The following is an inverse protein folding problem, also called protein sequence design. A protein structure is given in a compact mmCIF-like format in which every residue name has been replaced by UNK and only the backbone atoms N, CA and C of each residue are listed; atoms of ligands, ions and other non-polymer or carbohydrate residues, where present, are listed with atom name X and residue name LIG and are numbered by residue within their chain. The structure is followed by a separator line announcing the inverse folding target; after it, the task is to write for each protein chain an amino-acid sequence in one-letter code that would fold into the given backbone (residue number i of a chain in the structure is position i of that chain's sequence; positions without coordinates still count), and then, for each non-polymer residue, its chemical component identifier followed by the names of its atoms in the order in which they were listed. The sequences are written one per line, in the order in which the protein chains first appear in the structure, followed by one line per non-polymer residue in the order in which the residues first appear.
data_IF_860084371221
#
_entry.id   IF_860084371221
#
_cell.length_a   1.000
_cell.length_b   1.000
_cell.length_c   1.000
_cell.angle_alpha   90.00
_cell.angle_beta   90.00
_cell.angle_gamma   90.00
#
_symmetry.space_group_name_H-M   'P 1'
#
loop_
_entity.id
_entity.type
_entity.pdbx_description
1 polymer ?
2 non-polymer ?
3 non-polymer ?
4 water ?
#
# COMPACT_ATOMS: atom_id res chain seq x y z
N UNK A 1 19.04 -11.09 -21.00
CA UNK A 1 17.68 -11.12 -20.39
C UNK A 1 17.87 -10.45 -19.03
N UNK A 2 17.86 -9.10 -19.21
CA UNK A 2 18.04 -8.20 -18.07
C UNK A 2 16.78 -7.37 -17.88
N UNK A 3 16.68 -6.89 -16.68
CA UNK A 3 15.47 -6.15 -16.20
C UNK A 3 15.89 -4.93 -15.41
N UNK A 4 16.16 -3.87 -16.10
CA UNK A 4 16.65 -2.59 -15.59
C UNK A 4 15.56 -1.58 -15.42
N UNK A 5 15.40 -1.07 -14.22
CA UNK A 5 14.36 -0.08 -13.96
C UNK A 5 14.84 1.27 -14.55
N UNK A 6 13.90 2.06 -14.90
CA UNK A 6 14.14 3.43 -15.34
C UNK A 6 13.06 4.25 -14.58
N UNK A 7 13.32 5.53 -14.41
CA UNK A 7 12.33 6.46 -13.78
C UNK A 7 10.97 6.30 -14.38
N UNK A 8 10.80 5.86 -15.60
CA UNK A 8 9.49 5.64 -16.22
C UNK A 8 8.75 4.50 -15.58
N UNK A 9 9.38 3.58 -14.84
CA UNK A 9 8.65 2.46 -14.14
C UNK A 9 7.98 2.96 -12.89
N UNK A 10 8.18 4.18 -12.48
CA UNK A 10 7.55 4.77 -11.33
C UNK A 10 7.83 4.08 -9.99
N UNK A 11 9.06 3.63 -9.82
CA UNK A 11 9.46 2.99 -8.57
C UNK A 11 9.89 4.04 -7.50
N UNK A 12 9.28 3.97 -6.31
CA UNK A 12 9.55 4.87 -5.22
C UNK A 12 9.84 4.08 -3.96
N UNK A 13 10.59 4.80 -3.08
CA UNK A 13 11.01 4.26 -1.80
C UNK A 13 10.89 5.23 -0.65
N UNK A 14 10.58 4.83 0.56
CA UNK A 14 10.51 5.77 1.69
C UNK A 14 11.89 6.07 2.17
N UNK A 15 12.16 7.28 2.68
CA UNK A 15 13.53 7.54 3.28
C UNK A 15 13.82 6.54 4.43
N UNK A 16 12.77 6.15 5.14
CA UNK A 16 12.82 5.24 6.27
C UNK A 16 13.09 3.80 5.90
N UNK A 17 13.10 3.37 4.68
CA UNK A 17 13.30 2.03 4.18
C UNK A 17 14.76 1.77 4.07
N UNK A 18 15.44 2.33 3.04
CA UNK A 18 16.91 2.13 2.97
C UNK A 18 17.57 2.79 4.19
N UNK A 19 16.92 3.72 4.83
CA UNK A 19 17.40 4.43 6.01
C UNK A 19 17.19 3.67 7.29
N UNK A 20 16.57 2.51 7.31
CA UNK A 20 16.36 1.73 8.56
C UNK A 20 17.72 1.27 9.19
N UNK A 21 17.88 1.79 10.41
CA UNK A 21 19.15 1.44 11.14
C UNK A 21 19.14 0.02 11.67
N UNK A 22 18.07 -0.68 11.71
CA UNK A 22 18.16 -2.08 12.20
C UNK A 22 17.85 -2.28 13.64
N UNK A 23 17.27 -1.29 14.29
CA UNK A 23 16.88 -1.44 15.72
C UNK A 23 15.58 -2.27 15.68
N UNK A 24 15.45 -3.32 16.46
CA UNK A 24 14.24 -4.23 16.51
C UNK A 24 13.87 -4.32 17.97
N UNK A 25 12.79 -4.98 18.33
CA UNK A 25 12.39 -5.12 19.74
C UNK A 25 13.49 -5.73 20.59
N UNK A 26 14.36 -6.55 20.03
CA UNK A 26 15.40 -7.18 20.83
C UNK A 26 16.79 -6.72 20.48
N UNK A 27 17.05 -5.66 19.72
CA UNK A 27 18.45 -5.37 19.46
C UNK A 27 18.73 -3.96 19.02
N UNK A 28 19.96 -3.61 19.20
CA UNK A 28 20.48 -2.26 18.81
C UNK A 28 20.66 -2.15 17.31
N UNK A 29 20.78 -0.83 16.92
CA UNK A 29 21.05 -0.52 15.51
C UNK A 29 22.29 -1.22 15.03
N UNK A 30 22.29 -1.75 13.80
CA UNK A 30 23.48 -2.41 13.19
C UNK A 30 24.08 -1.50 12.10
N UNK A 31 23.41 -0.42 11.76
CA UNK A 31 23.93 0.49 10.72
C UNK A 31 23.78 1.94 11.20
N UNK A 32 24.69 2.78 10.75
CA UNK A 32 24.73 4.22 11.03
C UNK A 32 23.61 4.87 10.21
N UNK A 33 23.17 6.02 10.69
CA UNK A 33 22.08 6.76 10.03
C UNK A 33 22.59 7.28 8.70
N UNK A 34 21.67 7.35 7.76
CA UNK A 34 22.04 7.83 6.41
C UNK A 34 21.46 9.26 6.28
N UNK A 35 22.24 10.08 5.61
CA UNK A 35 21.68 11.46 5.39
C UNK A 35 20.69 11.30 4.19
N UNK A 36 19.50 11.87 4.26
CA UNK A 36 18.50 11.80 3.19
C UNK A 36 19.06 12.16 1.83
N UNK A 37 20.03 13.07 1.81
CA UNK A 37 20.67 13.50 0.55
C UNK A 37 21.39 12.32 -0.10
N UNK A 38 22.10 11.54 0.66
CA UNK A 38 22.81 10.36 0.19
C UNK A 38 21.86 9.32 -0.35
N UNK A 39 20.75 9.09 0.37
CA UNK A 39 19.72 8.13 -0.06
C UNK A 39 19.12 8.59 -1.39
N UNK A 40 18.80 9.86 -1.55
CA UNK A 40 18.25 10.37 -2.83
C UNK A 40 19.21 10.03 -3.97
N UNK A 41 20.49 10.35 -3.80
CA UNK A 41 21.50 10.18 -4.82
C UNK A 41 21.65 8.68 -5.13
N UNK A 42 21.71 7.80 -4.11
CA UNK A 42 21.89 6.32 -4.34
C UNK A 42 20.69 5.74 -5.00
N UNK A 43 19.47 6.13 -4.61
CA UNK A 43 18.27 5.62 -5.23
C UNK A 43 18.20 6.07 -6.68
N UNK A 44 18.56 7.33 -6.96
CA UNK A 44 18.54 7.82 -8.38
C UNK A 44 19.48 6.96 -9.18
N UNK A 45 20.67 6.62 -8.69
CA UNK A 45 21.55 5.75 -9.45
C UNK A 45 21.02 4.38 -9.73
N UNK A 46 20.15 3.85 -8.86
CA UNK A 46 19.58 2.48 -9.10
C UNK A 46 18.43 2.59 -10.06
N UNK A 47 17.91 3.76 -10.44
CA UNK A 47 16.80 3.77 -11.36
C UNK A 47 15.44 4.07 -10.74
N UNK A 48 15.44 4.49 -9.49
CA UNK A 48 14.15 4.83 -8.85
C UNK A 48 13.60 6.15 -9.47
N UNK A 49 12.32 6.36 -9.35
CA UNK A 49 11.69 7.58 -9.87
C UNK A 49 11.53 8.60 -8.76
N UNK A 50 11.50 8.21 -7.50
CA UNK A 50 11.30 9.22 -6.44
C UNK A 50 11.36 8.69 -5.05
N UNK A 51 11.16 9.53 -4.06
CA UNK A 51 11.22 9.13 -2.66
C UNK A 51 10.00 9.69 -1.92
N UNK A 52 9.76 9.18 -0.74
CA UNK A 52 8.64 9.61 0.11
C UNK A 52 9.21 9.79 1.51
N UNK A 53 8.47 10.42 2.37
CA UNK A 53 9.02 10.68 3.68
C UNK A 53 7.96 10.91 4.70
N UNK A 54 8.36 10.61 5.96
CA UNK A 54 7.53 10.99 7.09
C UNK A 54 8.20 12.35 7.50
N UNK A 55 7.38 13.26 8.04
CA UNK A 55 7.94 14.58 8.52
C UNK A 55 9.22 14.36 9.33
N UNK A 56 9.22 13.46 10.31
CA UNK A 56 10.42 13.30 11.16
C UNK A 56 11.59 12.63 10.47
N UNK A 57 11.42 12.07 9.24
CA UNK A 57 12.61 11.45 8.65
C UNK A 57 13.43 12.65 8.04
N UNK A 58 12.70 13.65 7.61
CA UNK A 58 13.32 14.82 6.98
C UNK A 58 13.75 15.90 7.97
N UNK A 59 12.87 16.23 8.89
CA UNK A 59 13.16 17.28 9.91
C UNK A 59 13.14 16.63 11.28
N UNK A 60 14.30 16.51 11.91
CA UNK A 60 14.46 15.90 13.26
C UNK A 60 13.44 16.53 14.19
N UNK A 61 12.72 15.69 14.90
CA UNK A 61 11.71 16.19 15.80
C UNK A 61 12.30 17.32 16.68
N UNK A 62 11.54 18.35 16.84
CA UNK A 62 12.00 19.47 17.68
C UNK A 62 12.84 20.54 17.05
N UNK A 63 13.18 20.38 15.77
CA UNK A 63 13.95 21.35 15.01
C UNK A 63 13.29 22.75 15.07
N UNK A 64 14.15 23.76 15.17
CA UNK A 64 13.69 25.19 15.19
C UNK A 64 13.38 25.56 13.73
N UNK A 65 12.62 26.56 13.42
CA UNK A 65 12.29 26.97 12.06
C UNK A 65 13.49 27.17 11.19
N UNK A 66 14.56 27.55 11.79
CA UNK A 66 15.84 27.84 11.14
C UNK A 66 16.44 26.54 10.65
N UNK A 67 16.48 25.56 11.58
CA UNK A 67 17.05 24.25 11.15
C UNK A 67 16.10 23.60 10.12
N UNK A 68 14.80 23.72 10.25
CA UNK A 68 13.82 23.19 9.37
C UNK A 68 14.14 23.60 7.93
N UNK A 69 14.20 24.91 7.73
CA UNK A 69 14.43 25.51 6.41
C UNK A 69 15.68 24.95 5.79
N UNK A 70 16.69 24.76 6.57
CA UNK A 70 17.98 24.23 6.15
C UNK A 70 17.89 22.76 5.72
N UNK A 71 17.11 21.96 6.44
CA UNK A 71 16.96 20.51 6.07
C UNK A 71 16.21 20.47 4.75
N UNK A 72 15.20 21.31 4.61
CA UNK A 72 14.39 21.37 3.35
C UNK A 72 15.27 21.83 2.17
N UNK A 73 15.98 22.93 2.29
CA UNK A 73 16.86 23.42 1.20
C UNK A 73 17.80 22.35 0.75
N UNK A 74 18.52 21.69 1.64
CA UNK A 74 19.42 20.61 1.25
C UNK A 74 18.74 19.47 0.50
N UNK A 75 17.57 19.09 0.92
CA UNK A 75 16.83 17.96 0.29
C UNK A 75 16.43 18.35 -1.14
N UNK A 76 15.85 19.53 -1.21
CA UNK A 76 15.40 20.17 -2.47
C UNK A 76 16.54 20.24 -3.45
N UNK A 77 17.73 20.58 -2.98
CA UNK A 77 18.91 20.63 -3.90
C UNK A 77 19.19 19.21 -4.38
N UNK A 78 19.08 18.17 -3.50
CA UNK A 78 19.39 16.79 -4.02
C UNK A 78 18.31 16.36 -5.02
N UNK A 79 17.05 16.73 -4.91
CA UNK A 79 16.00 16.37 -5.84
C UNK A 79 16.30 17.05 -7.21
N UNK A 80 16.74 18.32 -7.08
CA UNK A 80 17.07 19.09 -8.32
C UNK A 80 18.28 18.46 -9.01
N UNK A 81 19.23 17.99 -8.25
CA UNK A 81 20.42 17.41 -8.86
C UNK A 81 20.15 16.07 -9.52
N UNK A 82 19.11 15.34 -9.04
CA UNK A 82 18.90 14.00 -9.63
C UNK A 82 17.68 13.84 -10.47
N UNK A 83 16.76 14.83 -10.38
CA UNK A 83 15.51 14.67 -11.17
C UNK A 83 14.54 13.72 -10.38
N UNK A 84 14.76 13.42 -9.10
CA UNK A 84 13.88 12.56 -8.30
C UNK A 84 12.63 13.36 -7.90
N UNK A 85 11.47 12.73 -7.82
CA UNK A 85 10.25 13.44 -7.42
C UNK A 85 9.85 12.95 -6.01
N UNK A 86 8.85 13.58 -5.44
CA UNK A 86 8.31 13.22 -4.13
C UNK A 86 6.78 13.10 -4.33
N UNK A 87 6.29 11.92 -4.70
CA UNK A 87 4.86 11.76 -4.95
C UNK A 87 3.97 11.59 -3.76
N UNK A 88 4.52 11.26 -2.62
CA UNK A 88 3.70 10.99 -1.42
C UNK A 88 4.51 11.43 -0.23
N UNK A 89 3.77 11.88 0.76
CA UNK A 89 4.36 12.30 2.08
C UNK A 89 3.36 11.74 3.16
N UNK A 90 3.92 11.67 4.38
CA UNK A 90 3.03 11.14 5.48
C UNK A 90 3.56 11.65 6.81
N UNK A 91 2.88 11.45 7.89
CA UNK A 91 3.21 11.95 9.23
C UNK A 91 3.66 10.85 10.19
N UNK A 92 4.65 11.08 11.01
CA UNK A 92 5.07 10.14 12.02
C UNK A 92 4.16 10.49 13.25
N UNK A 93 3.10 9.74 13.53
CA UNK A 93 2.29 9.94 14.72
C UNK A 93 2.45 8.61 15.60
N UNK A 94 3.69 8.05 15.60
CA UNK A 94 3.89 6.79 16.34
C UNK A 94 5.14 6.69 17.14
N UNK A 95 6.27 7.37 16.80
CA UNK A 95 7.50 7.22 17.57
C UNK A 95 7.61 7.93 18.90
N UNK A 96 7.33 9.20 18.93
CA UNK A 96 7.44 10.00 20.17
C UNK A 96 6.55 9.43 21.23
N UNK A 97 7.03 9.34 22.48
CA UNK A 97 6.23 8.83 23.56
C UNK A 97 4.87 9.46 23.72
N UNK A 98 4.68 10.70 23.29
CA UNK A 98 3.40 11.43 23.43
C UNK A 98 2.31 10.66 22.67
N UNK A 99 2.74 9.88 21.64
CA UNK A 99 1.72 9.16 20.87
C UNK A 99 1.45 7.77 21.39
N UNK A 100 1.89 7.45 22.61
CA UNK A 100 1.75 6.10 23.15
C UNK A 100 0.32 5.54 23.13
N UNK A 101 -0.72 6.34 23.19
CA UNK A 101 -2.09 5.83 23.13
C UNK A 101 -2.73 6.29 21.81
N UNK A 102 -1.96 6.74 20.85
CA UNK A 102 -2.50 7.18 19.56
C UNK A 102 -2.22 8.66 19.27
N UNK A 103 -2.66 9.04 18.09
CA UNK A 103 -2.59 10.40 17.59
C UNK A 103 -4.04 10.94 17.54
N UNK A 104 -4.74 10.61 16.49
CA UNK A 104 -6.12 11.09 16.30
C UNK A 104 -7.08 10.47 17.24
N UNK A 105 -6.75 9.31 17.79
CA UNK A 105 -7.73 8.64 18.76
C UNK A 105 -7.10 8.52 20.13
N UNK A 106 -6.07 9.32 20.49
CA UNK A 106 -5.57 9.23 21.83
C UNK A 106 -6.75 9.63 22.78
N UNK A 107 -6.80 9.01 23.99
CA UNK A 107 -7.82 9.31 24.93
C UNK A 107 -7.66 10.82 25.38
N UNK A 108 -6.44 11.32 25.53
CA UNK A 108 -6.25 12.73 25.95
C UNK A 108 -6.56 13.67 24.77
N UNK A 109 -7.48 14.56 24.96
CA UNK A 109 -7.88 15.50 23.89
C UNK A 109 -6.72 16.36 23.47
N UNK A 110 -5.87 16.80 24.37
CA UNK A 110 -4.73 17.69 24.03
C UNK A 110 -3.83 17.06 23.01
N UNK A 111 -3.62 15.79 23.20
CA UNK A 111 -2.72 14.99 22.25
C UNK A 111 -3.40 14.93 20.90
N UNK A 112 -4.71 14.72 20.83
CA UNK A 112 -5.42 14.67 19.53
C UNK A 112 -5.25 16.02 18.79
N UNK A 113 -5.37 17.13 19.48
CA UNK A 113 -5.23 18.46 18.81
C UNK A 113 -3.83 18.62 18.31
N UNK A 114 -2.83 18.25 19.10
CA UNK A 114 -1.41 18.32 18.74
C UNK A 114 -1.18 17.44 17.46
N UNK A 115 -1.74 16.20 17.49
CA UNK A 115 -1.57 15.33 16.31
C UNK A 115 -2.03 15.98 15.01
N UNK A 116 -3.17 16.68 15.03
CA UNK A 116 -3.76 17.37 13.89
C UNK A 116 -2.85 18.52 13.47
N UNK A 117 -2.34 19.26 14.48
CA UNK A 117 -1.45 20.40 14.13
C UNK A 117 -0.18 19.91 13.49
N UNK A 118 0.37 18.84 14.00
CA UNK A 118 1.66 18.26 13.46
C UNK A 118 1.37 17.75 12.03
N UNK A 119 0.26 17.16 11.74
CA UNK A 119 -0.13 16.67 10.42
C UNK A 119 -0.29 17.86 9.42
N UNK A 120 -1.04 18.88 9.82
CA UNK A 120 -1.30 20.04 8.91
C UNK A 120 0.00 20.69 8.52
N UNK A 121 0.94 20.81 9.39
CA UNK A 121 2.25 21.44 9.09
C UNK A 121 2.93 20.63 7.99
N UNK A 122 2.83 19.29 8.04
CA UNK A 122 3.42 18.42 7.06
C UNK A 122 2.66 18.44 5.71
N UNK A 123 1.35 18.63 5.66
CA UNK A 123 0.59 18.71 4.38
C UNK A 123 1.14 19.93 3.56
N UNK A 124 1.31 21.09 4.27
CA UNK A 124 1.86 22.28 3.58
C UNK A 124 3.21 21.89 3.02
N UNK A 125 4.06 21.20 3.77
CA UNK A 125 5.37 20.84 3.22
C UNK A 125 5.19 19.86 2.06
N UNK A 126 4.36 18.90 2.16
CA UNK A 126 4.20 17.94 1.05
C UNK A 126 3.77 18.62 -0.26
N UNK A 127 2.80 19.52 -0.19
CA UNK A 127 2.30 20.30 -1.33
C UNK A 127 3.49 21.10 -1.93
N UNK A 128 4.25 21.75 -1.08
CA UNK A 128 5.41 22.55 -1.58
C UNK A 128 6.34 21.68 -2.37
N UNK A 129 6.59 20.42 -1.93
CA UNK A 129 7.50 19.50 -2.66
C UNK A 129 6.83 18.76 -3.82
N UNK A 130 5.56 18.97 -4.09
CA UNK A 130 4.84 18.33 -5.17
C UNK A 130 4.15 17.03 -4.90
N UNK A 131 3.99 16.61 -3.67
CA UNK A 131 3.27 15.28 -3.48
C UNK A 131 1.84 15.38 -3.91
N UNK A 132 1.32 14.32 -4.47
CA UNK A 132 -0.11 14.28 -4.89
C UNK A 132 -0.93 13.45 -3.89
N UNK A 133 -0.26 12.63 -3.05
CA UNK A 133 -0.97 11.78 -2.10
C UNK A 133 -0.38 11.98 -0.72
N UNK A 134 -1.21 11.98 0.26
CA UNK A 134 -0.78 12.20 1.67
C UNK A 134 -1.28 10.90 2.38
N UNK A 135 -0.31 10.09 2.86
CA UNK A 135 -0.77 8.82 3.52
C UNK A 135 -0.93 8.95 5.01
N UNK A 136 -1.84 8.22 5.60
CA UNK A 136 -2.08 8.20 7.02
C UNK A 136 -2.04 6.76 7.50
N UNK A 137 -1.08 6.41 8.36
CA UNK A 137 -1.01 5.04 8.96
C UNK A 137 -1.27 5.28 10.48
N UNK A 138 -2.38 4.91 11.04
CA UNK A 138 -2.61 5.15 12.49
C UNK A 138 -2.06 3.90 13.26
N UNK A 139 -0.75 3.82 13.28
CA UNK A 139 -0.14 2.67 13.98
C UNK A 139 -0.34 2.64 15.47
N UNK A 140 -0.62 3.79 16.13
CA UNK A 140 -0.83 3.79 17.58
C UNK A 140 -2.30 3.85 17.89
N UNK A 141 -3.21 3.84 16.99
CA UNK A 141 -4.67 3.95 17.23
C UNK A 141 -5.17 2.52 17.46
N UNK A 142 -5.50 2.23 18.72
CA UNK A 142 -6.01 0.84 18.98
C UNK A 142 -5.78 0.59 20.44
N UNK A 143 -5.56 -0.69 20.84
CA UNK A 143 -5.44 -0.99 22.28
C UNK A 143 -4.90 -2.38 22.53
N UNK A 144 -4.48 -2.62 23.76
CA UNK A 144 -4.01 -3.94 24.16
C UNK A 144 -5.13 -4.53 25.06
N UNK A 145 -6.11 -3.74 25.52
CA UNK A 145 -7.13 -4.30 26.40
C UNK A 145 -8.48 -3.74 26.07
N UNK A 146 -9.57 -4.45 26.37
CA UNK A 146 -10.93 -4.10 26.03
C UNK A 146 -11.46 -2.84 26.64
N UNK A 147 -11.20 -2.48 27.88
CA UNK A 147 -11.73 -1.30 28.49
C UNK A 147 -11.05 -0.02 28.17
N UNK A 148 -9.83 -0.08 27.64
CA UNK A 148 -9.05 1.11 27.37
C UNK A 148 -9.54 2.03 26.26
N UNK A 149 -10.34 1.50 25.33
CA UNK A 149 -10.83 2.27 24.17
C UNK A 149 -12.26 1.94 23.84
N UNK A 150 -13.12 2.95 23.83
CA UNK A 150 -14.53 2.64 23.42
C UNK A 150 -14.36 2.81 21.89
N UNK A 151 -14.54 1.75 21.09
CA UNK A 151 -14.36 1.90 19.64
C UNK A 151 -15.28 2.86 18.89
N UNK A 152 -16.54 2.91 19.30
CA UNK A 152 -17.48 3.88 18.61
C UNK A 152 -16.96 5.28 18.93
N UNK A 153 -16.55 5.60 20.19
CA UNK A 153 -16.07 6.95 20.36
C UNK A 153 -14.77 7.12 19.59
N UNK A 154 -13.93 6.07 19.54
CA UNK A 154 -12.68 6.22 18.78
C UNK A 154 -12.97 6.49 17.33
N UNK A 155 -13.94 5.85 16.65
CA UNK A 155 -14.26 6.14 15.20
C UNK A 155 -14.83 7.53 15.01
N UNK A 156 -15.60 8.01 16.01
CA UNK A 156 -16.10 9.44 15.91
C UNK A 156 -14.84 10.36 15.90
N UNK A 157 -13.87 10.09 16.80
CA UNK A 157 -12.66 10.97 16.81
C UNK A 157 -11.86 10.84 15.54
N UNK A 158 -11.84 9.62 14.98
CA UNK A 158 -11.05 9.37 13.73
C UNK A 158 -11.78 10.09 12.61
N UNK A 159 -13.08 9.99 12.57
CA UNK A 159 -13.88 10.70 11.50
C UNK A 159 -13.63 12.22 11.63
N UNK A 160 -13.74 12.66 12.90
CA UNK A 160 -13.53 14.12 13.13
C UNK A 160 -12.22 14.63 12.59
N UNK A 161 -11.10 13.96 12.82
CA UNK A 161 -9.77 14.28 12.39
C UNK A 161 -9.70 14.28 10.88
N UNK A 162 -10.18 13.21 10.21
CA UNK A 162 -10.13 13.18 8.74
C UNK A 162 -11.00 14.27 8.12
N UNK A 163 -12.17 14.50 8.67
CA UNK A 163 -13.04 15.57 8.13
C UNK A 163 -12.30 16.91 8.29
N UNK A 164 -11.64 17.18 9.42
CA UNK A 164 -10.94 18.44 9.60
C UNK A 164 -9.80 18.52 8.57
N UNK A 165 -9.09 17.41 8.28
CA UNK A 165 -8.03 17.57 7.29
C UNK A 165 -8.58 17.83 5.91
N UNK A 166 -9.77 17.30 5.60
CA UNK A 166 -10.40 17.50 4.25
C UNK A 166 -10.88 18.97 4.23
N UNK A 167 -11.30 19.50 5.32
CA UNK A 167 -11.72 20.93 5.38
C UNK A 167 -10.49 21.81 5.10
N UNK A 168 -9.36 21.49 5.71
CA UNK A 168 -8.15 22.23 5.54
C UNK A 168 -7.72 22.22 4.09
N UNK A 169 -7.58 21.05 3.48
CA UNK A 169 -7.15 20.95 2.05
C UNK A 169 -8.01 21.75 1.09
N UNK A 170 -9.33 21.65 1.21
CA UNK A 170 -10.30 22.31 0.37
C UNK A 170 -10.20 23.83 0.62
N UNK A 171 -10.07 24.22 1.87
CA UNK A 171 -9.94 25.64 2.21
C UNK A 171 -8.68 26.20 1.60
N UNK A 172 -7.59 25.47 1.53
CA UNK A 172 -6.36 26.00 0.94
C UNK A 172 -6.36 25.82 -0.58
N UNK A 173 -7.30 25.13 -1.11
CA UNK A 173 -7.29 24.89 -2.57
C UNK A 173 -6.16 23.94 -2.95
N UNK A 174 -5.72 23.01 -2.10
CA UNK A 174 -4.63 22.08 -2.52
C UNK A 174 -5.12 20.91 -3.34
N UNK A 175 -4.30 20.44 -4.22
CA UNK A 175 -4.64 19.26 -5.07
C UNK A 175 -3.89 18.07 -4.41
N UNK A 176 -4.45 17.53 -3.39
CA UNK A 176 -3.79 16.46 -2.67
C UNK A 176 -4.96 15.58 -2.21
N UNK A 177 -4.70 14.29 -2.26
CA UNK A 177 -5.75 13.34 -1.76
C UNK A 177 -5.12 12.53 -0.59
N UNK A 178 -5.98 11.99 0.22
CA UNK A 178 -5.53 11.21 1.40
C UNK A 178 -5.65 9.70 1.10
N UNK A 179 -4.76 8.90 1.66
CA UNK A 179 -4.84 7.44 1.49
C UNK A 179 -4.65 6.85 2.88
N UNK A 180 -5.58 6.07 3.43
CA UNK A 180 -5.40 5.49 4.75
C UNK A 180 -4.74 4.11 4.48
N UNK A 181 -3.76 3.84 5.35
CA UNK A 181 -3.13 2.50 5.20
C UNK A 181 -3.51 1.65 6.37
N UNK A 182 -4.12 0.51 6.16
CA UNK A 182 -4.56 -0.37 7.26
C UNK A 182 -3.40 -1.28 7.68
N UNK A 183 -3.57 -1.74 8.92
CA UNK A 183 -2.60 -2.70 9.51
C UNK A 183 -3.46 -3.32 10.67
N UNK A 184 -3.42 -4.67 10.78
CA UNK A 184 -4.27 -5.29 11.83
C UNK A 184 -3.78 -5.23 13.24
N UNK A 185 -2.42 -5.22 13.47
CA UNK A 185 -1.84 -5.14 14.83
C UNK A 185 -0.36 -4.71 14.61
N UNK A 186 0.28 -4.41 15.72
CA UNK A 186 1.70 -4.10 15.84
C UNK A 186 1.97 -2.73 15.37
N UNK A 187 2.30 -1.77 16.27
CA UNK A 187 2.56 -1.94 17.66
C UNK A 187 1.49 -2.07 18.63
N UNK A 188 0.28 -1.75 18.37
CA UNK A 188 -0.82 -1.97 19.32
C UNK A 188 -1.30 -3.43 19.15
N UNK A 189 -1.92 -3.88 20.25
CA UNK A 189 -2.49 -5.23 20.36
C UNK A 189 -3.44 -5.45 19.20
N UNK A 190 -4.30 -4.49 18.99
CA UNK A 190 -5.23 -4.56 17.83
C UNK A 190 -5.21 -3.06 17.32
N UNK A 191 -5.15 -2.84 16.06
CA UNK A 191 -5.19 -1.48 15.48
C UNK A 191 -6.56 -1.26 14.83
N UNK A 192 -7.08 0.02 14.95
CA UNK A 192 -8.41 0.36 14.32
C UNK A 192 -8.24 0.38 12.82
N UNK A 193 -9.29 0.08 12.08
CA UNK A 193 -9.38 -0.07 10.61
C UNK A 193 -8.25 -1.06 10.25
N UNK A 194 -8.44 -2.33 10.69
CA UNK A 194 -7.41 -3.31 10.48
C UNK A 194 -7.12 -3.87 9.16
N UNK A 195 -7.97 -3.78 8.18
CA UNK A 195 -7.79 -4.30 6.87
C UNK A 195 -8.31 -3.31 5.81
N UNK A 196 -8.01 -3.57 4.55
CA UNK A 196 -8.50 -2.69 3.41
C UNK A 196 -10.03 -2.62 3.55
N UNK A 197 -10.75 -3.70 3.84
CA UNK A 197 -12.22 -3.50 3.88
C UNK A 197 -12.62 -2.56 5.00
N UNK A 198 -12.09 -2.63 6.22
CA UNK A 198 -12.43 -1.74 7.28
C UNK A 198 -12.10 -0.31 6.86
N UNK A 199 -11.03 -0.02 6.22
CA UNK A 199 -10.70 1.34 5.78
C UNK A 199 -11.66 1.80 4.68
N UNK A 200 -12.01 0.93 3.67
CA UNK A 200 -12.96 1.38 2.66
C UNK A 200 -14.32 1.74 3.23
N UNK A 201 -14.84 0.94 4.21
CA UNK A 201 -16.15 1.17 4.78
C UNK A 201 -16.13 2.48 5.57
N UNK A 202 -15.01 2.73 6.26
CA UNK A 202 -14.92 3.95 7.07
C UNK A 202 -14.97 5.24 6.19
N UNK A 203 -14.30 5.18 5.11
CA UNK A 203 -14.24 6.30 4.15
C UNK A 203 -15.63 6.76 3.74
N UNK A 204 -16.49 5.80 3.58
CA UNK A 204 -17.90 6.11 3.14
C UNK A 204 -18.65 6.91 4.16
N UNK A 205 -18.24 7.07 5.40
CA UNK A 205 -18.91 7.88 6.39
C UNK A 205 -18.22 9.24 6.55
N UNK A 206 -17.17 9.56 5.74
CA UNK A 206 -16.56 10.91 5.90
C UNK A 206 -17.39 11.93 5.15
N UNK A 207 -17.23 13.18 5.54
CA UNK A 207 -18.00 14.26 4.88
C UNK A 207 -17.63 14.35 3.41
N UNK A 208 -16.39 14.16 2.97
CA UNK A 208 -16.11 14.30 1.47
C UNK A 208 -15.36 13.02 1.08
N UNK A 209 -16.08 11.95 0.92
CA UNK A 209 -15.44 10.63 0.60
C UNK A 209 -14.52 10.62 -0.57
N UNK A 210 -14.77 11.52 -1.52
CA UNK A 210 -13.95 11.57 -2.78
C UNK A 210 -12.54 11.97 -2.56
N UNK A 211 -12.20 12.57 -1.42
CA UNK A 211 -10.83 12.96 -1.11
C UNK A 211 -10.00 11.82 -0.48
N UNK A 212 -10.65 10.70 -0.20
CA UNK A 212 -9.93 9.61 0.48
C UNK A 212 -10.05 8.25 -0.19
N UNK A 213 -8.90 7.58 -0.17
CA UNK A 213 -8.72 6.21 -0.76
C UNK A 213 -7.86 5.40 0.24
N UNK A 214 -7.39 4.29 -0.25
CA UNK A 214 -6.54 3.42 0.57
C UNK A 214 -5.13 3.26 0.05
N UNK A 215 -4.20 2.98 0.93
CA UNK A 215 -2.79 2.68 0.62
C UNK A 215 -2.58 1.26 1.25
N UNK A 216 -3.00 0.20 0.55
CA UNK A 216 -2.84 -1.14 1.17
C UNK A 216 -1.37 -1.53 1.10
N UNK A 217 -0.92 -2.38 2.03
CA UNK A 217 0.45 -2.85 2.05
C UNK A 217 0.44 -4.38 1.93
N UNK A 218 1.25 -4.94 1.09
CA UNK A 218 1.25 -6.38 0.91
C UNK A 218 1.25 -7.17 2.24
N UNK A 219 2.32 -6.96 3.02
CA UNK A 219 2.51 -7.69 4.35
C UNK A 219 1.41 -7.43 5.29
N UNK A 220 0.74 -6.27 5.34
CA UNK A 220 -0.35 -6.05 6.35
C UNK A 220 -1.58 -6.90 6.13
N UNK A 221 -2.10 -7.05 4.91
CA UNK A 221 -3.26 -7.93 4.82
C UNK A 221 -2.87 -9.36 5.07
N UNK A 222 -1.64 -9.71 4.73
CA UNK A 222 -1.08 -11.11 4.95
C UNK A 222 -0.93 -11.38 6.45
N UNK A 223 -0.76 -10.35 7.29
CA UNK A 223 -0.66 -10.49 8.76
C UNK A 223 -2.01 -10.94 9.30
N UNK A 224 -3.11 -10.82 8.48
CA UNK A 224 -4.44 -11.28 8.88
C UNK A 224 -4.73 -12.54 8.05
N UNK A 225 -3.80 -13.13 7.32
CA UNK A 225 -4.01 -14.34 6.48
C UNK A 225 -4.92 -14.06 5.30
N UNK A 226 -5.12 -12.85 4.88
CA UNK A 226 -6.03 -12.54 3.75
C UNK A 226 -5.33 -12.58 2.39
N UNK A 227 -6.11 -12.63 1.31
CA UNK A 227 -5.51 -12.68 -0.04
C UNK A 227 -5.33 -11.25 -0.48
N UNK A 228 -4.07 -10.83 -0.59
CA UNK A 228 -3.74 -9.40 -1.01
C UNK A 228 -4.29 -9.04 -2.36
N UNK A 229 -4.08 -9.77 -3.46
CA UNK A 229 -4.68 -9.45 -4.73
C UNK A 229 -6.18 -9.34 -4.66
N UNK A 230 -6.94 -10.16 -3.91
CA UNK A 230 -8.42 -10.00 -3.81
C UNK A 230 -8.77 -8.65 -3.12
N UNK A 231 -8.02 -8.28 -2.05
CA UNK A 231 -8.28 -6.97 -1.39
C UNK A 231 -8.02 -5.80 -2.34
N UNK A 232 -6.96 -5.89 -3.14
CA UNK A 232 -6.64 -4.88 -4.13
C UNK A 232 -7.75 -4.83 -5.18
N UNK A 233 -8.27 -5.94 -5.68
CA UNK A 233 -9.36 -5.94 -6.71
C UNK A 233 -10.56 -5.21 -6.07
N UNK A 234 -10.81 -5.45 -4.77
CA UNK A 234 -11.92 -4.76 -4.13
C UNK A 234 -11.63 -3.26 -4.06
N UNK A 235 -10.46 -2.79 -3.76
CA UNK A 235 -10.13 -1.37 -3.68
C UNK A 235 -10.26 -0.87 -5.17
N UNK A 236 -9.80 -1.55 -6.17
CA UNK A 236 -9.94 -1.10 -7.56
C UNK A 236 -11.42 -1.00 -7.93
N UNK A 237 -12.21 -1.97 -7.58
CA UNK A 237 -13.66 -2.01 -7.89
C UNK A 237 -14.28 -0.79 -7.29
N UNK A 238 -13.90 -0.34 -6.08
CA UNK A 238 -14.49 0.83 -5.49
C UNK A 238 -13.92 2.13 -6.03
N UNK A 239 -12.96 2.13 -6.86
CA UNK A 239 -12.26 3.33 -7.42
C UNK A 239 -11.40 3.95 -6.33
N UNK A 240 -10.90 3.21 -5.32
CA UNK A 240 -10.14 3.80 -4.24
C UNK A 240 -8.71 3.39 -4.11
N UNK A 241 -8.05 2.80 -5.12
CA UNK A 241 -6.66 2.45 -4.98
C UNK A 241 -5.83 3.69 -5.31
N UNK A 242 -5.56 4.50 -4.25
CA UNK A 242 -4.79 5.70 -4.52
C UNK A 242 -3.28 5.50 -4.53
N UNK A 243 -2.82 4.53 -3.82
CA UNK A 243 -1.34 4.34 -3.75
C UNK A 243 -1.22 2.86 -3.25
N UNK A 244 0.03 2.37 -3.25
CA UNK A 244 0.19 0.98 -2.80
C UNK A 244 1.59 0.84 -2.21
N UNK A 245 1.63 -0.03 -1.17
CA UNK A 245 2.93 -0.34 -0.50
C UNK A 245 3.32 -1.82 -0.79
N UNK A 246 4.45 -1.88 -1.46
CA UNK A 246 4.95 -3.22 -1.88
C UNK A 246 6.04 -3.75 -1.02
N UNK A 247 5.88 -5.03 -0.67
CA UNK A 247 6.94 -5.69 0.23
C UNK A 247 6.57 -7.22 0.24
N UNK A 248 7.21 -7.93 1.16
CA UNK A 248 6.99 -9.37 1.31
C UNK A 248 6.82 -9.72 2.77
N UNK A 249 6.13 -10.82 3.01
CA UNK A 249 5.84 -11.20 4.44
C UNK A 249 5.71 -12.71 4.44
N UNK A 250 6.24 -13.41 5.39
CA UNK A 250 6.06 -14.89 5.37
C UNK A 250 4.93 -15.24 6.34
N UNK A 251 3.68 -15.09 5.97
CA UNK A 251 2.61 -15.47 6.91
C UNK A 251 2.26 -14.54 8.03
N UNK A 252 1.49 -15.14 8.99
CA UNK A 252 0.93 -14.47 10.15
C UNK A 252 2.00 -14.50 11.27
N UNK A 253 2.63 -13.33 11.40
CA UNK A 253 3.67 -13.11 12.39
C UNK A 253 3.96 -11.61 12.46
N UNK A 254 5.02 -11.20 13.17
CA UNK A 254 5.37 -9.79 13.19
C UNK A 254 5.49 -9.24 11.72
N UNK A 255 5.42 -7.93 11.62
CA UNK A 255 5.51 -7.29 10.29
C UNK A 255 7.02 -7.35 9.80
N UNK A 256 7.28 -8.19 8.82
CA UNK A 256 8.68 -8.39 8.34
C UNK A 256 9.08 -7.29 7.39
N UNK A 257 8.24 -6.74 6.50
CA UNK A 257 8.69 -5.76 5.56
C UNK A 257 9.90 -6.28 4.74
N UNK A 258 9.87 -7.48 4.17
CA UNK A 258 10.98 -8.03 3.36
C UNK A 258 10.79 -7.35 1.98
N UNK A 259 11.91 -7.44 1.24
CA UNK A 259 11.91 -6.86 -0.12
C UNK A 259 10.80 -7.47 -0.94
N UNK A 260 10.28 -6.68 -1.89
CA UNK A 260 9.20 -7.14 -2.73
C UNK A 260 9.70 -8.40 -3.56
N UNK A 261 8.80 -9.41 -3.60
CA UNK A 261 9.09 -10.69 -4.31
C UNK A 261 9.42 -11.76 -3.25
N UNK A 262 9.93 -11.39 -2.11
CA UNK A 262 10.22 -12.34 -1.01
C UNK A 262 8.81 -12.54 -0.35
N UNK A 263 8.69 -13.54 0.49
CA UNK A 263 7.38 -13.83 1.10
C UNK A 263 6.62 -14.77 0.18
N UNK A 264 5.35 -14.36 -0.07
CA UNK A 264 4.48 -15.16 -0.91
C UNK A 264 4.75 -14.83 -2.35
N UNK A 265 5.58 -15.52 -3.04
CA UNK A 265 5.88 -15.24 -4.41
C UNK A 265 4.69 -15.43 -5.35
N UNK A 266 3.83 -16.45 -5.21
CA UNK A 266 2.68 -16.55 -6.16
C UNK A 266 1.74 -15.35 -5.93
N UNK A 267 1.53 -14.83 -4.72
CA UNK A 267 0.66 -13.65 -4.47
C UNK A 267 1.25 -12.44 -5.16
N UNK A 268 2.54 -12.34 -5.20
CA UNK A 268 3.30 -11.22 -5.88
C UNK A 268 2.98 -11.30 -7.35
N UNK A 269 2.98 -12.48 -7.98
CA UNK A 269 2.70 -12.65 -9.38
C UNK A 269 1.29 -12.20 -9.66
N UNK A 270 0.30 -12.68 -8.90
CA UNK A 270 -1.10 -12.31 -9.15
C UNK A 270 -1.32 -10.83 -8.84
N UNK A 271 -0.56 -10.22 -7.96
CA UNK A 271 -0.80 -8.79 -7.69
C UNK A 271 -0.30 -8.00 -8.91
N UNK A 272 0.93 -8.35 -9.42
CA UNK A 272 1.47 -7.62 -10.57
C UNK A 272 0.51 -7.80 -11.79
N UNK A 273 0.00 -9.00 -11.95
CA UNK A 273 -0.96 -9.30 -13.05
C UNK A 273 -2.17 -8.35 -12.90
N UNK A 274 -2.67 -8.20 -11.71
CA UNK A 274 -3.79 -7.29 -11.53
C UNK A 274 -3.40 -5.82 -11.70
N UNK A 275 -2.35 -5.34 -11.14
CA UNK A 275 -2.06 -3.91 -11.30
C UNK A 275 -1.88 -3.51 -12.75
N UNK A 276 -1.19 -4.39 -13.43
CA UNK A 276 -0.90 -4.14 -14.88
C UNK A 276 -2.15 -4.34 -15.68
N UNK A 277 -2.92 -5.35 -15.43
CA UNK A 277 -4.15 -5.47 -16.27
C UNK A 277 -5.15 -4.44 -15.92
N UNK A 278 -5.30 -3.92 -14.72
CA UNK A 278 -6.29 -2.87 -14.39
C UNK A 278 -5.72 -1.53 -14.79
N UNK A 279 -4.48 -1.44 -15.19
CA UNK A 279 -3.97 -0.08 -15.57
C UNK A 279 -3.70 0.80 -14.39
N UNK A 280 -3.25 0.30 -13.26
CA UNK A 280 -2.93 1.20 -12.11
C UNK A 280 -1.82 2.15 -12.57
N UNK A 281 -1.99 3.47 -12.32
CA UNK A 281 -0.86 4.34 -12.83
C UNK A 281 -0.21 5.15 -11.73
N UNK A 282 -0.39 4.78 -10.46
CA UNK A 282 0.25 5.49 -9.35
C UNK A 282 1.65 4.90 -9.21
N UNK A 283 2.36 5.42 -8.21
CA UNK A 283 3.72 4.96 -7.91
C UNK A 283 3.75 3.50 -7.46
N UNK A 284 4.85 2.84 -7.73
CA UNK A 284 5.06 1.44 -7.27
C UNK A 284 5.98 1.69 -6.06
N UNK A 285 5.40 1.89 -4.90
CA UNK A 285 6.26 2.23 -3.73
C UNK A 285 6.71 1.07 -2.87
N UNK A 286 7.97 1.00 -2.50
CA UNK A 286 8.47 -0.09 -1.68
C UNK A 286 8.53 0.40 -0.22
N UNK A 287 7.82 -0.32 0.68
CA UNK A 287 7.84 0.00 2.11
C UNK A 287 8.50 -1.30 2.66
N UNK A 288 9.86 -1.26 2.69
CA UNK A 288 10.57 -2.48 3.15
C UNK A 288 11.73 -2.14 4.08
N UNK A 289 12.30 -3.11 4.68
CA UNK A 289 13.45 -2.91 5.57
C UNK A 289 14.51 -3.93 5.18
N UNK A 290 15.66 -3.41 4.75
CA UNK A 290 16.81 -4.34 4.43
C UNK A 290 17.14 -4.99 5.81
N UNK A 291 17.21 -6.32 5.86
CA UNK A 291 17.48 -7.06 7.14
C UNK A 291 18.64 -6.46 7.91
N UNK A 292 18.56 -6.53 9.24
CA UNK A 292 19.66 -5.94 10.06
C UNK A 292 21.00 -6.68 9.94
N UNK A 293 20.94 -7.85 9.30
CA UNK A 293 22.19 -8.65 9.07
C UNK A 293 23.02 -7.95 7.99
N UNK A 294 22.43 -6.97 7.27
CA UNK A 294 23.20 -6.37 6.22
C UNK A 294 23.98 -5.09 6.48
N UNK A 295 25.03 -4.89 5.69
CA UNK A 295 25.81 -3.62 5.70
C UNK A 295 25.22 -2.72 4.59
N UNK A 296 25.79 -1.58 4.21
CA UNK A 296 25.32 -0.72 3.17
C UNK A 296 25.28 -1.38 1.80
N UNK A 297 26.18 -2.19 1.43
CA UNK A 297 26.14 -2.90 0.14
C UNK A 297 24.86 -3.75 0.10
N UNK A 298 24.54 -4.45 1.17
CA UNK A 298 23.32 -5.30 1.26
C UNK A 298 22.07 -4.41 1.21
N UNK A 299 22.10 -3.19 1.75
CA UNK A 299 20.95 -2.28 1.65
C UNK A 299 20.62 -1.99 0.18
N UNK A 300 21.63 -1.60 -0.60
CA UNK A 300 21.40 -1.27 -2.02
C UNK A 300 21.03 -2.47 -2.85
N UNK A 301 21.62 -3.61 -2.47
CA UNK A 301 21.28 -4.86 -3.18
C UNK A 301 19.80 -5.23 -2.92
N UNK A 302 19.36 -5.06 -1.73
CA UNK A 302 17.95 -5.36 -1.37
C UNK A 302 16.99 -4.38 -2.13
N UNK A 303 17.27 -3.07 -2.13
CA UNK A 303 16.39 -2.10 -2.84
C UNK A 303 16.39 -2.44 -4.30
N UNK A 304 17.57 -2.75 -4.93
CA UNK A 304 17.63 -3.09 -6.34
C UNK A 304 16.78 -4.35 -6.56
N UNK A 305 16.83 -5.35 -5.70
CA UNK A 305 16.01 -6.61 -5.84
C UNK A 305 14.52 -6.31 -5.85
N UNK A 306 14.07 -5.34 -5.15
CA UNK A 306 12.67 -4.96 -5.14
C UNK A 306 12.17 -4.64 -6.55
N UNK A 307 12.98 -3.80 -7.21
CA UNK A 307 12.55 -3.33 -8.57
C UNK A 307 12.69 -4.47 -9.57
N UNK A 308 13.73 -5.24 -9.49
CA UNK A 308 13.99 -6.38 -10.39
C UNK A 308 12.85 -7.36 -10.31
N UNK A 309 12.46 -7.68 -9.09
CA UNK A 309 11.37 -8.70 -8.90
C UNK A 309 10.10 -8.19 -9.54
N UNK A 310 9.79 -6.91 -9.36
CA UNK A 310 8.60 -6.40 -9.99
C UNK A 310 8.70 -6.60 -11.50
N UNK A 311 9.88 -6.21 -12.06
CA UNK A 311 9.99 -6.30 -13.53
C UNK A 311 9.93 -7.72 -14.04
N UNK A 312 10.54 -8.67 -13.30
CA UNK A 312 10.45 -10.09 -13.82
C UNK A 312 8.95 -10.54 -13.77
N UNK A 313 8.32 -10.24 -12.69
CA UNK A 313 6.87 -10.64 -12.51
C UNK A 313 6.03 -9.99 -13.59
N UNK A 314 6.36 -8.75 -13.92
CA UNK A 314 5.58 -8.06 -14.98
C UNK A 314 5.68 -8.79 -16.30
N UNK A 315 6.88 -9.20 -16.61
CA UNK A 315 7.09 -9.92 -17.90
C UNK A 315 6.33 -11.24 -17.93
N UNK A 316 6.46 -12.05 -16.84
CA UNK A 316 5.78 -13.37 -16.77
C UNK A 316 4.28 -13.20 -16.79
N UNK A 317 3.68 -12.21 -16.12
CA UNK A 317 2.19 -12.05 -16.16
C UNK A 317 1.71 -11.65 -17.55
N UNK A 318 2.47 -10.85 -18.26
CA UNK A 318 2.16 -10.35 -19.62
C UNK A 318 2.29 -11.55 -20.57
N UNK A 319 3.31 -12.35 -20.43
CA UNK A 319 3.46 -13.57 -21.27
C UNK A 319 2.24 -14.48 -20.93
N UNK A 320 1.85 -14.65 -19.68
CA UNK A 320 0.69 -15.48 -19.30
C UNK A 320 -0.60 -14.99 -20.00
N UNK A 321 -0.91 -13.70 -19.90
CA UNK A 321 -2.15 -13.22 -20.50
C UNK A 321 -2.16 -13.25 -22.04
N UNK A 322 -0.98 -13.11 -22.61
CA UNK A 322 -0.79 -13.11 -24.04
C UNK A 322 -0.77 -14.48 -24.65
N UNK A 323 -0.63 -15.56 -23.96
CA UNK A 323 -0.54 -16.92 -24.54
C UNK A 323 -1.91 -17.42 -25.01
N UNK A 324 -2.03 -17.78 -26.31
CA UNK A 324 -3.26 -18.27 -26.89
C UNK A 324 -3.75 -19.45 -26.14
N UNK A 325 -2.86 -20.30 -25.67
CA UNK A 325 -3.26 -21.50 -24.92
C UNK A 325 -3.91 -21.12 -23.60
N UNK A 326 -3.43 -19.98 -23.03
CA UNK A 326 -4.05 -19.53 -21.74
C UNK A 326 -5.45 -18.93 -22.06
N UNK A 327 -5.52 -18.13 -23.12
CA UNK A 327 -6.84 -17.53 -23.54
C UNK A 327 -7.85 -18.63 -23.72
N UNK A 328 -7.50 -19.70 -24.31
CA UNK A 328 -8.35 -20.88 -24.55
C UNK A 328 -8.75 -21.50 -23.21
N UNK A 329 -7.77 -21.61 -22.28
CA UNK A 329 -8.06 -22.18 -20.93
C UNK A 329 -9.04 -21.27 -20.17
N UNK A 330 -8.87 -19.96 -20.32
CA UNK A 330 -9.76 -19.00 -19.62
C UNK A 330 -11.20 -19.21 -20.10
N UNK A 331 -11.34 -19.45 -21.44
CA UNK A 331 -12.68 -19.72 -21.98
C UNK A 331 -13.16 -21.08 -21.47
N UNK A 332 -12.26 -22.03 -21.38
CA UNK A 332 -12.66 -23.37 -20.89
C UNK A 332 -13.15 -23.30 -19.44
N UNK A 333 -12.63 -22.36 -18.64
CA UNK A 333 -13.04 -22.22 -17.22
C UNK A 333 -14.14 -21.21 -17.09
N UNK A 334 -14.69 -20.68 -18.19
CA UNK A 334 -15.79 -19.74 -18.17
C UNK A 334 -15.53 -18.38 -17.58
N UNK A 335 -14.28 -17.89 -17.66
CA UNK A 335 -14.00 -16.51 -17.19
C UNK A 335 -14.79 -15.50 -18.04
N UNK A 336 -14.99 -15.86 -19.29
CA UNK A 336 -15.80 -14.98 -20.19
C UNK A 336 -17.21 -14.88 -19.71
N UNK A 337 -17.82 -15.96 -19.19
CA UNK A 337 -19.17 -15.94 -18.70
C UNK A 337 -19.27 -15.19 -17.32
N UNK A 338 -18.15 -15.22 -16.53
CA UNK A 338 -18.25 -14.46 -15.28
C UNK A 338 -18.42 -12.97 -15.56
N UNK A 339 -17.87 -12.46 -16.66
CA UNK A 339 -17.92 -11.05 -17.09
C UNK A 339 -19.25 -10.67 -17.70
N UNK A 340 -20.17 -11.59 -17.96
CA UNK A 340 -21.45 -11.21 -18.56
C UNK A 340 -22.50 -11.07 -17.46
N UNK A 341 -23.42 -10.15 -17.61
CA UNK A 341 -24.50 -9.94 -16.59
C UNK A 341 -25.27 -11.20 -16.37
N UNK A 342 -25.63 -11.49 -15.17
CA UNK A 342 -26.40 -12.69 -14.87
C UNK A 342 -27.89 -12.49 -15.41
N UNK A 343 -28.34 -11.23 -15.30
CA UNK A 343 -29.76 -11.03 -15.72
C UNK A 343 -30.01 -9.66 -16.27
N UNK A 344 -29.41 -9.43 -17.43
CA UNK A 344 -29.59 -8.11 -18.12
C UNK A 344 -31.04 -8.03 -18.60
N UNK A 345 -31.71 -9.12 -18.74
CA UNK A 345 -33.10 -9.27 -19.15
C UNK A 345 -34.03 -8.73 -18.02
N UNK A 346 -33.53 -8.54 -16.82
CA UNK A 346 -34.39 -7.99 -15.74
C UNK A 346 -35.02 -9.03 -14.91
N UNK A 347 -35.47 -8.54 -13.73
CA UNK A 347 -36.13 -9.41 -12.75
C UNK A 347 -37.33 -10.19 -13.25
N UNK A 348 -38.27 -9.47 -13.91
CA UNK A 348 -39.50 -10.18 -14.41
C UNK A 348 -39.19 -11.29 -15.34
N UNK A 349 -38.27 -11.03 -16.26
CA UNK A 349 -37.79 -12.05 -17.24
C UNK A 349 -37.17 -13.24 -16.51
N UNK A 350 -36.29 -12.91 -15.50
CA UNK A 350 -35.71 -14.05 -14.75
C UNK A 350 -36.81 -14.84 -14.03
N UNK A 351 -37.77 -14.12 -13.45
CA UNK A 351 -38.84 -14.86 -12.75
C UNK A 351 -39.68 -15.75 -13.65
N UNK A 352 -39.85 -15.33 -14.87
CA UNK A 352 -40.68 -16.10 -15.85
C UNK A 352 -39.85 -17.12 -16.59
N UNK A 353 -38.54 -17.04 -16.47
CA UNK A 353 -37.66 -18.01 -17.17
C UNK A 353 -37.65 -19.43 -16.57
N UNK A 354 -38.31 -20.41 -17.17
CA UNK A 354 -38.36 -21.80 -16.71
C UNK A 354 -36.97 -22.46 -16.82
N UNK A 355 -36.09 -22.02 -17.68
CA UNK A 355 -34.76 -22.62 -17.83
C UNK A 355 -33.86 -22.25 -16.63
N UNK A 356 -34.26 -21.23 -15.91
CA UNK A 356 -33.49 -20.82 -14.69
C UNK A 356 -33.94 -21.63 -13.47
N UNK A 357 -34.99 -22.45 -13.49
CA UNK A 357 -35.38 -23.15 -12.33
C UNK A 357 -36.17 -24.42 -12.57
N UNK A 358 -37.41 -24.25 -12.96
CA UNK A 358 -38.39 -25.30 -13.24
C UNK A 358 -37.76 -26.29 -14.16
N UNK A 359 -37.12 -25.91 -15.21
CA UNK A 359 -36.52 -26.91 -16.14
C UNK A 359 -34.99 -26.87 -16.12
N UNK A 360 -34.42 -26.32 -15.04
CA UNK A 360 -32.92 -26.28 -15.05
C UNK A 360 -32.42 -27.67 -14.71
N UNK A 361 -31.47 -28.18 -15.46
CA UNK A 361 -30.93 -29.52 -15.19
C UNK A 361 -29.68 -29.33 -14.28
N UNK A 362 -29.92 -29.48 -13.00
CA UNK A 362 -28.91 -29.30 -11.98
C UNK A 362 -27.80 -30.35 -12.11
N UNK A 363 -28.15 -31.60 -12.33
CA UNK A 363 -27.11 -32.66 -12.46
C UNK A 363 -26.17 -32.45 -13.67
N UNK A 364 -26.67 -31.97 -14.75
CA UNK A 364 -25.85 -31.73 -15.89
C UNK A 364 -24.98 -30.54 -15.58
N UNK A 365 -25.51 -29.48 -15.03
CA UNK A 365 -24.60 -28.31 -14.72
C UNK A 365 -23.59 -28.75 -13.66
N UNK A 366 -23.98 -29.51 -12.61
CA UNK A 366 -23.05 -29.94 -11.57
C UNK A 366 -21.85 -30.76 -12.05
N UNK A 367 -22.02 -31.56 -13.11
CA UNK A 367 -21.09 -32.48 -13.67
C UNK A 367 -20.07 -31.71 -14.51
N UNK A 368 -20.31 -30.47 -14.85
CA UNK A 368 -19.30 -29.78 -15.67
C UNK A 368 -18.09 -29.44 -14.84
N UNK A 369 -16.93 -29.90 -15.18
CA UNK A 369 -15.68 -29.56 -14.44
C UNK A 369 -15.27 -28.15 -14.64
N UNK A 370 -14.62 -27.43 -13.77
CA UNK A 370 -14.24 -26.03 -14.03
C UNK A 370 -12.92 -25.89 -14.74
N UNK A 371 -12.10 -26.96 -14.82
CA UNK A 371 -10.79 -26.95 -15.46
C UNK A 371 -9.86 -25.91 -14.86
N UNK A 372 -9.99 -25.59 -13.55
CA UNK A 372 -9.10 -24.59 -12.88
C UNK A 372 -7.65 -25.05 -12.64
N UNK A 373 -7.43 -26.36 -12.44
CA UNK A 373 -6.08 -26.89 -12.18
C UNK A 373 -5.21 -26.81 -13.38
N UNK A 374 -5.77 -27.06 -14.57
CA UNK A 374 -5.00 -26.97 -15.83
C UNK A 374 -4.63 -25.49 -15.99
N UNK A 375 -5.62 -24.61 -15.78
CA UNK A 375 -5.35 -23.19 -15.88
C UNK A 375 -4.23 -22.81 -14.85
N UNK A 376 -4.34 -23.28 -13.60
CA UNK A 376 -3.33 -22.89 -12.59
C UNK A 376 -1.93 -23.40 -12.94
N UNK A 377 -1.83 -24.59 -13.56
CA UNK A 377 -0.50 -25.11 -13.93
C UNK A 377 0.07 -24.25 -15.07
N UNK A 378 -0.78 -23.75 -16.00
CA UNK A 378 -0.30 -22.87 -17.04
C UNK A 378 0.31 -21.63 -16.41
N UNK A 379 -0.42 -21.11 -15.38
CA UNK A 379 0.13 -19.91 -14.68
C UNK A 379 1.47 -20.19 -13.98
N UNK A 380 1.56 -21.41 -13.43
CA UNK A 380 2.79 -21.86 -12.77
C UNK A 380 3.90 -21.97 -13.78
N UNK A 381 3.68 -22.61 -14.92
CA UNK A 381 4.70 -22.77 -15.98
C UNK A 381 5.19 -21.40 -16.44
N UNK A 382 4.19 -20.51 -16.62
CA UNK A 382 4.67 -19.10 -17.06
C UNK A 382 5.49 -18.41 -15.94
N UNK A 383 5.03 -18.45 -14.69
CA UNK A 383 5.82 -17.81 -13.63
C UNK A 383 7.26 -18.37 -13.63
N UNK A 384 7.40 -19.71 -13.72
CA UNK A 384 8.76 -20.32 -13.66
C UNK A 384 9.55 -20.29 -14.98
N UNK A 385 9.01 -19.83 -16.05
CA UNK A 385 9.64 -19.73 -17.35
C UNK A 385 9.78 -21.15 -17.85
N UNK A 386 8.85 -21.99 -17.60
CA UNK A 386 8.94 -23.40 -18.06
C UNK A 386 7.85 -23.47 -19.13
N UNK A 387 7.62 -22.40 -19.81
CA UNK A 387 6.91 -21.70 -20.79
C UNK A 387 7.61 -20.31 -21.01
X LIG B 1 3.33 4.55 5.23
X LIG B 1 3.82 5.49 6.38
X LIG B 1 4.77 4.58 7.17
X LIG B 1 4.75 3.10 6.66
X LIG B 1 3.77 2.56 7.73
X LIG B 1 3.67 5.30 3.97
X LIG B 1 6.07 5.16 7.75
X LIG B 1 4.18 3.37 5.43
X LIG B 1 2.70 5.91 7.17
X LIG B 1 6.10 2.65 6.64
X LIG B 1 3.51 1.27 7.12
X LIG B 1 3.11 4.48 2.94
X LIG C 1 4.69 -3.25 7.19
X LIG D 1 3.53 1.00 4.69
#
# INVERSE_FOLDING_TARGET
MNYQPTPEDRFTFGLWTVGWQGRDPFGDATRRALDPVESVQRLAELGAHGVTFHDDDLIPFGSSDSEREEHVKRFRQALDDTGMKVPMATTNLFTHPVFKDGGFTANDRDVRRYALRKTIRNIDLAVELGAETYVAWGGREGAESGGAKDVRDALDRMKEAFDLLGEYVTSQGYDIRFAIEPKPNEPRGDILLPTVGHALAFIERLERPELYGVNPEVGHEQMAGLNFPHGIAQALWAGKLFHIDLNGQNGIKYDQDLRFGAGDLRAAFWLVDLLESAGYSGPRHFDFKPPRTEDFDGVWASAAGCMRNYLILKERAAAFRADPEVQEALRASRLDELARPTAADGLQALLDDRSAFEEFDVDAAAARGMAFERLDQLAMDHLLGARG
DFR C5 C4 C3 C2 C1 C6 C7 O5 O4 O2 O1 O6
MN MN
MN MN
#
